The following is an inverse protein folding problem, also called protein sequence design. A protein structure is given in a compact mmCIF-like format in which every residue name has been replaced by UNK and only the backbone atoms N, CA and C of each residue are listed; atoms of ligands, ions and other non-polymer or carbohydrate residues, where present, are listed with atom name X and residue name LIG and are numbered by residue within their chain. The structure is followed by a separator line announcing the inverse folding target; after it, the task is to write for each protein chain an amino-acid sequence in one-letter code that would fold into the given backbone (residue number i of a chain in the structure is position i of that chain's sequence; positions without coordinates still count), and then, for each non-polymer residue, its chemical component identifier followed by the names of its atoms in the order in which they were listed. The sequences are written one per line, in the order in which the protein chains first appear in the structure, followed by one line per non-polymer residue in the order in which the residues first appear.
data_IF_252422459222
#
_entry.id   IF_252422459222
#
_cell.length_a   1.000
_cell.length_b   1.000
_cell.length_c   1.000
_cell.angle_alpha   90.00
_cell.angle_beta   90.00
_cell.angle_gamma   90.00
#
_symmetry.space_group_name_H-M   'P 1'
#
loop_
_entity.id
_entity.type
_entity.pdbx_description
1 polymer ?
#
# COMPACT_ATOMS: atom_id res chain seq x y z
N UNK A 1 -19.25 1.57 -19.32
CA UNK A 1 -18.50 2.28 -18.06
C UNK A 1 -17.26 2.24 -18.03
N UNK A 2 -16.56 3.37 -18.24
CA UNK A 2 -14.71 3.30 -17.96
C UNK A 2 -14.42 3.61 -17.15
N UNK A 3 -13.05 3.07 -16.55
CA UNK A 3 -12.08 3.13 -15.74
C UNK A 3 -10.55 3.54 -15.55
N UNK A 4 -9.94 4.41 -14.72
CA UNK A 4 -8.62 4.62 -15.30
C UNK A 4 -8.15 3.63 -13.38
N UNK A 5 -7.28 3.15 -13.93
CA UNK A 5 -6.50 2.68 -13.18
C UNK A 5 -4.99 3.32 -12.88
N UNK A 6 -5.31 3.60 -11.12
CA UNK A 6 -3.20 3.63 -10.87
C UNK A 6 -3.09 2.88 -9.75
N UNK A 7 -1.70 2.77 -9.65
CA UNK A 7 -0.59 2.69 -9.10
C UNK A 7 -0.26 3.53 -8.12
N UNK A 8 -0.05 3.08 -6.87
CA UNK A 8 0.08 4.03 -6.01
C UNK A 8 1.53 4.33 -5.60
N UNK A 9 2.59 3.38 -5.40
CA UNK A 9 3.87 3.27 -4.76
C UNK A 9 4.66 3.38 -6.23
N UNK A 10 5.22 5.25 -6.43
CA UNK A 10 6.11 5.82 -7.38
C UNK A 10 5.74 6.23 -8.19
N UNK A 11 4.12 5.97 -8.02
CA UNK A 11 3.28 6.13 -9.12
C UNK A 11 2.60 7.78 -8.91
N UNK A 12 1.69 7.66 -7.72
CA UNK A 12 1.12 8.91 -7.49
C UNK A 12 1.93 9.48 -6.30
N UNK A 13 2.53 8.58 -5.87
CA UNK A 13 3.46 9.03 -4.26
C UNK A 13 4.69 8.90 -5.16
N UNK A 14 6.06 10.03 -4.95
CA UNK A 14 7.31 9.66 -5.47
C UNK A 14 8.46 8.93 -4.82
N UNK A 15 7.53 7.97 -3.63
CA UNK A 15 8.15 7.14 -2.26
C UNK A 15 7.35 6.21 -2.34
N UNK A 16 7.83 4.77 -2.07
CA UNK A 16 7.54 3.81 -1.00
C UNK A 16 6.53 4.16 -0.23
N UNK A 17 5.37 3.83 -0.01
CA UNK A 17 4.65 4.36 1.28
C UNK A 17 4.43 3.65 2.27
N UNK A 18 4.90 2.13 2.17
CA UNK A 18 5.74 1.53 3.75
C UNK A 18 6.90 2.57 4.23
N UNK A 19 7.55 2.79 2.80
CA UNK A 19 8.84 3.16 3.21
C UNK A 19 8.74 4.99 4.19
N UNK A 20 7.80 5.43 3.22
CA UNK A 20 7.45 6.84 3.88
C UNK A 20 6.95 7.16 5.18
N UNK A 21 6.08 5.87 5.69
CA UNK A 21 5.25 5.63 7.05
C UNK A 21 6.41 5.23 8.01
N UNK A 22 7.59 4.21 7.66
CA UNK A 22 8.59 3.86 8.89
C UNK A 22 8.46 4.85 10.20
N UNK A 23 9.29 6.19 9.90
CA UNK A 23 9.69 6.83 11.09
C UNK A 23 8.43 7.38 12.00
N UNK A 24 7.06 7.05 11.59
CA UNK A 24 5.94 7.60 11.79
C UNK A 24 5.36 6.26 13.06
N UNK A 25 5.38 4.95 12.21
CA UNK A 25 5.19 3.70 13.01
C UNK A 25 6.36 3.55 14.53
N UNK A 26 7.41 4.22 14.10
CA UNK A 26 8.25 3.97 15.01
C UNK A 26 8.34 4.75 16.23
N UNK A 27 7.79 5.88 15.42
CA UNK A 27 7.32 6.74 16.89
C UNK A 27 6.79 6.40 17.61
N UNK A 28 5.33 5.70 16.87
CA UNK A 28 3.72 5.15 17.47
C UNK A 28 3.96 3.47 17.93
N UNK A 29 5.72 3.27 18.12
CA UNK A 29 5.57 2.00 18.68
C UNK A 29 5.25 0.93 17.99
N UNK A 30 4.66 0.82 16.83
CA UNK A 30 4.21 -0.12 15.73
C UNK A 30 5.38 -1.26 15.65
N UNK A 31 6.46 -0.25 15.01
CA UNK A 31 8.00 -0.89 14.78
C UNK A 31 8.79 -0.61 15.84
N UNK A 32 9.38 -1.31 16.71
CA UNK A 32 11.02 -1.60 17.42
C UNK A 32 12.07 -1.14 16.49
N UNK A 33 13.58 -0.34 17.08
CA UNK A 33 14.00 0.08 16.37
C UNK A 33 15.11 -1.08 15.61
N UNK A 34 14.86 -2.17 16.36
CA UNK A 34 15.49 -3.52 15.27
C UNK A 34 14.30 -3.93 14.36
N UNK A 35 13.28 -3.80 14.05
CA UNK A 35 12.26 -4.20 13.37
C UNK A 35 12.52 -2.89 12.12
N UNK A 36 12.68 -2.05 12.66
CA UNK A 36 13.20 -0.32 11.99
C UNK A 36 14.43 -1.05 10.67
N UNK A 37 15.67 -1.59 11.52
CA UNK A 37 16.82 -1.75 10.90
C UNK A 37 16.28 -3.33 10.13
N UNK A 38 15.73 -4.14 10.50
CA UNK A 38 15.16 -5.46 9.52
C UNK A 38 14.99 -4.78 8.67
N UNK A 39 13.41 -3.89 8.61
CA UNK A 39 12.96 -3.52 7.30
C UNK A 39 13.72 -2.85 6.42
N UNK A 40 14.51 -1.93 6.85
CA UNK A 40 15.78 -1.32 5.89
C UNK A 40 16.46 -2.56 5.33
N UNK A 41 17.03 -3.59 6.43
CA UNK A 41 17.78 -4.63 5.21
C UNK A 41 17.06 -5.53 4.73
N UNK A 42 15.51 -5.47 4.45
CA UNK A 42 14.69 -6.43 3.90
C UNK A 42 14.78 -5.34 2.31
N UNK A 43 14.34 -3.79 2.68
CA UNK A 43 14.31 -3.27 1.49
C UNK A 43 15.60 -3.13 0.64
N UNK A 44 16.72 -3.29 1.21
CA UNK A 44 17.79 -3.36 0.89
C UNK A 44 18.50 -4.74 -0.11
N UNK A 45 17.72 -5.98 0.48
CA UNK A 45 18.20 -7.31 -0.39
C UNK A 45 16.34 -7.28 -1.42
N UNK A 46 15.49 -6.70 -0.99
CA UNK A 46 14.53 -6.67 -1.77
C UNK A 46 15.04 -5.74 -3.58
N UNK A 47 15.98 -4.30 -3.25
CA UNK A 47 16.56 -4.24 -4.72
C UNK A 47 17.65 -4.65 -5.11
N UNK A 48 18.58 -5.33 -4.44
CA UNK A 48 19.19 -6.00 -4.50
C UNK A 48 19.64 -7.73 -5.00
N UNK A 49 18.40 -8.16 -4.43
CA UNK A 49 17.91 -9.70 -5.53
C UNK A 49 17.25 -9.40 -6.52
N UNK A 50 17.19 -9.37 -7.48
CA UNK A 50 16.23 -9.37 -9.26
C UNK A 50 16.11 -10.80 -9.39
N UNK A 51 14.60 -10.95 -9.68
CA UNK A 51 14.68 -11.87 -10.67
C UNK A 51 14.25 -13.07 -9.94
N UNK A 52 14.15 -13.69 -8.66
CA UNK A 52 13.59 -14.93 -8.53
C UNK A 52 12.37 -15.29 -7.51
N UNK A 53 10.42 -15.31 -8.38
CA UNK A 53 10.06 -15.25 -7.63
C UNK A 53 9.80 -15.94 -6.16
N UNK A 54 10.36 -17.42 -6.36
CA UNK A 54 10.44 -18.34 -5.17
C UNK A 54 11.01 -17.43 -3.77
N UNK A 55 12.24 -16.60 -3.92
CA UNK A 55 12.68 -15.82 -3.22
C UNK A 55 12.18 -14.57 -2.52
N UNK A 56 11.39 -14.27 -3.62
CA UNK A 56 10.55 -12.78 -3.16
C UNK A 56 9.14 -13.22 -2.92
N UNK A 57 8.39 -14.43 -2.97
CA UNK A 57 7.11 -14.73 -2.09
C UNK A 57 8.11 -15.20 -0.76
N UNK A 58 8.99 -15.69 -0.40
CA UNK A 58 9.67 -16.03 0.71
C UNK A 58 10.02 -15.09 1.63
N UNK A 59 10.79 -13.41 1.01
CA UNK A 59 10.99 -12.45 1.59
C UNK A 59 9.38 -11.75 2.07
N UNK A 60 8.77 -11.90 1.06
CA UNK A 60 7.33 -10.91 1.68
C UNK A 60 6.45 -11.87 2.41
N UNK A 61 6.42 -12.97 2.40
CA UNK A 61 6.17 -14.24 4.15
C UNK A 61 7.10 -13.71 5.46
N UNK A 62 8.32 -13.30 5.05
CA UNK A 62 9.15 -12.64 6.33
C UNK A 62 8.76 -11.57 6.17
N UNK A 63 8.39 -10.62 5.47
CA UNK A 63 8.22 -9.36 5.83
C UNK A 63 6.75 -9.14 6.57
N UNK A 64 5.47 -10.04 6.17
CA UNK A 64 4.00 -9.83 7.13
C UNK A 64 4.14 -10.49 8.17
N UNK A 65 5.54 -11.53 8.24
CA UNK A 65 5.60 -11.89 9.59
C UNK A 65 6.03 -10.75 10.71
N UNK A 66 6.86 -9.52 9.94
CA UNK A 66 7.46 -8.91 11.31
C UNK A 66 5.47 -7.65 11.85
N UNK A 67 4.82 -7.85 11.13
CA UNK A 67 3.65 -7.20 11.26
C UNK A 67 2.79 -8.01 12.01
N UNK A 68 3.02 -9.03 12.77
CA UNK A 68 2.30 -10.18 13.35
C UNK A 68 1.65 -9.43 14.81
N UNK A 69 0.61 -9.39 15.62
CA UNK A 69 -0.04 -8.51 16.56
C UNK A 69 -0.13 -7.35 16.23
N UNK A 70 -0.26 -6.56 15.46
CA UNK A 70 0.11 -4.86 15.09
C UNK A 70 -1.77 -4.66 14.90
N UNK A 71 -2.29 -3.77 15.83
CA UNK A 71 -3.28 -3.35 15.66
C UNK A 71 -3.59 -2.71 14.33
N UNK A 72 -4.63 -3.18 13.35
CA UNK A 72 -5.15 -2.47 12.37
C UNK A 72 -5.57 -1.14 12.48
N UNK A 73 -6.27 -1.32 13.50
CA UNK A 73 -7.04 0.35 13.75
C UNK A 73 -5.96 1.35 13.62
N UNK A 74 -4.45 0.87 14.77
CA UNK A 74 -3.74 1.90 15.13
C UNK A 74 -2.87 2.02 13.79
N UNK A 75 -2.40 0.85 12.73
CA UNK A 75 -2.31 1.29 11.09
C UNK A 75 -2.70 1.95 10.81
N UNK A 76 -3.83 2.10 10.58
CA UNK A 76 -4.82 3.30 9.99
C UNK A 76 -5.16 4.32 10.31
N UNK A 77 -4.90 4.98 11.73
CA UNK A 77 -5.08 5.85 12.12
C UNK A 77 -3.41 6.82 12.03
N UNK A 78 -2.11 5.62 12.53
CA UNK A 78 -1.10 6.53 12.40
C UNK A 78 -0.46 6.72 10.62
N UNK A 79 -1.47 6.37 10.15
CA UNK A 79 -0.98 6.16 8.33
C UNK A 79 -2.37 7.70 8.15
N UNK A 80 -3.71 8.16 8.73
CA UNK A 80 -4.18 9.20 8.47
C UNK A 80 -3.58 10.38 9.05
N UNK A 81 -2.98 10.06 10.21
CA UNK A 81 -2.37 11.19 11.01
C UNK A 81 -0.97 11.72 10.45
N UNK A 82 -0.70 11.23 9.32
CA UNK A 82 0.72 11.27 9.01
C UNK A 82 0.77 11.65 7.60
N UNK A 83 -1.15 11.25 7.25
CA UNK A 83 -1.12 11.91 5.10
C UNK A 83 -0.62 13.53 4.86
N UNK A 84 -1.43 14.38 5.46
CA UNK A 84 -1.13 15.74 5.71
C UNK A 84 0.26 16.17 5.22
N UNK A 85 0.87 15.88 6.66
CA UNK A 85 2.69 16.42 6.77
C UNK A 85 3.50 15.16 6.05
N UNK A 86 3.26 13.70 5.60
CA UNK A 86 4.13 13.38 4.81
C UNK A 86 3.90 12.82 3.47
N UNK A 87 3.03 12.77 3.36
CA UNK A 87 2.62 11.69 2.02
C UNK A 87 1.95 12.45 0.67
N UNK A 88 1.16 13.90 1.06
CA UNK A 88 0.81 14.66 0.26
C UNK A 88 1.86 15.80 -0.16
N UNK A 89 2.60 15.87 0.44
CA UNK A 89 3.69 16.81 0.15
C UNK A 89 5.07 16.26 -1.36
N UNK A 90 4.80 14.81 -1.05
CA UNK A 90 5.13 13.40 -1.50
C UNK A 90 4.46 13.37 -3.22
N UNK A 91 3.24 13.59 -3.20
CA UNK A 91 2.04 13.44 -4.07
C UNK A 91 2.79 13.98 -5.90
N UNK A 92 2.94 13.15 -6.82
CA UNK A 92 2.74 13.96 -8.03
C UNK A 92 2.04 15.22 -8.62
N UNK A 93 1.77 16.60 -8.74
CA UNK A 93 1.11 17.41 -9.35
C UNK A 93 0.08 17.01 -10.34
N UNK A 94 0.74 16.23 -11.34
CA UNK A 94 0.55 15.51 -12.71
C UNK A 94 -0.34 14.67 -12.15
N UNK A 95 -0.37 13.38 -11.46
CA UNK A 95 -1.07 12.25 -10.94
C UNK A 95 -2.18 13.03 -10.37
N UNK A 96 -2.43 14.39 -9.48
CA UNK A 96 -2.98 14.75 -9.32
C UNK A 96 -4.41 15.47 -10.57
N UNK A 97 -3.81 15.96 -11.31
CA UNK A 97 -4.28 16.12 -12.54
C UNK A 97 -5.13 15.35 -13.26
N UNK A 98 -3.92 14.36 -13.46
CA UNK A 98 -4.70 13.12 -14.11
C UNK A 98 -6.16 12.92 -13.65
N UNK A 99 -5.93 12.56 -12.53
CA UNK A 99 -6.69 11.91 -11.42
C UNK A 99 -7.96 12.49 -11.58
N UNK A 100 -8.23 14.15 -11.50
CA UNK A 100 -9.27 14.95 -11.91
C UNK A 100 -9.70 15.13 -13.23
N UNK A 101 -8.65 14.60 -14.49
CA UNK A 101 -9.11 14.72 -15.60
C UNK A 101 -10.29 13.31 -15.89
N UNK A 102 -9.76 12.17 -15.17
CA UNK A 102 -10.13 11.09 -15.54
C UNK A 102 -11.50 11.01 -14.65
N UNK A 103 -11.67 11.67 -13.58
CA UNK A 103 -13.05 12.09 -13.31
C UNK A 103 -13.76 13.17 -13.69
N UNK A 104 -13.15 13.89 -14.17
CA UNK A 104 -14.31 15.32 -14.76
C UNK A 104 -14.95 14.53 -16.21
N UNK A 105 -14.14 13.48 -16.71
CA UNK A 105 -14.23 12.88 -18.07
C UNK A 105 -15.82 11.63 -17.59
N UNK A 106 -15.87 11.86 -16.51
CA UNK A 106 -17.18 10.44 -15.80
C UNK A 106 -16.58 8.95 -15.72
N UNK A 107 -15.23 8.94 -15.59
CA UNK A 107 -14.54 7.58 -15.36
C UNK A 107 -14.40 7.70 -14.01
N UNK A 108 -15.14 5.92 -13.65
CA UNK A 108 -14.34 5.98 -12.52
C UNK A 108 -13.21 5.66 -11.82
N UNK A 109 -12.21 6.20 -10.88
CA UNK A 109 -10.78 5.87 -10.92
C UNK A 109 -10.44 5.37 -9.91
N UNK A 110 -9.96 4.35 -9.89
CA UNK A 110 -9.73 2.94 -9.05
C UNK A 110 -7.94 3.48 -8.66
N UNK A 111 -7.39 3.20 -7.50
CA UNK A 111 -6.23 2.72 -6.98
C UNK A 111 -5.62 1.06 -6.34
N UNK A 112 -4.76 0.96 -7.25
CA UNK A 112 -4.15 -0.49 -6.97
C UNK A 112 -3.14 -0.59 -6.58
N UNK A 113 -2.76 -1.37 -5.10
CA UNK A 113 -1.17 -1.49 -4.52
C UNK A 113 -1.21 -2.22 -4.65
N UNK A 114 0.09 -2.53 -3.60
CA UNK A 114 0.48 -3.65 -3.62
C UNK A 114 0.65 -3.78 -1.91
N UNK A 115 0.22 -2.48 -1.17
CA UNK A 115 0.34 -1.90 -0.12
C UNK A 115 -1.29 -2.40 0.84
N UNK A 116 -0.79 -2.58 1.82
CA UNK A 116 -1.87 -3.22 3.03
C UNK A 116 -3.03 -2.13 2.46
N UNK A 117 -4.32 -3.10 2.97
CA UNK A 117 -5.27 -1.99 2.71
C UNK A 117 -5.42 -0.68 3.57
N UNK A 118 -4.88 -1.20 5.09
CA UNK A 118 -4.77 -0.03 6.28
C UNK A 118 -3.98 1.41 6.00
N UNK A 119 -3.28 1.21 4.39
CA UNK A 119 -2.74 2.44 4.08
C UNK A 119 -3.38 2.96 2.80
N UNK A 120 -3.56 1.89 1.89
CA UNK A 120 -4.04 2.34 0.71
C UNK A 120 -5.63 3.03 1.10
N UNK A 121 -6.64 2.87 1.70
CA UNK A 121 -7.78 3.06 1.75
C UNK A 121 -7.03 4.95 2.00
N UNK A 122 -7.14 4.66 3.49
CA UNK A 122 -6.59 6.80 3.45
C UNK A 122 -6.90 7.35 2.39
N UNK A 123 -5.40 6.59 1.61
CA UNK A 123 -4.64 7.38 0.20
C UNK A 123 -5.76 7.96 -0.40
N UNK A 124 -6.91 6.60 -1.04
CA UNK A 124 -7.84 6.69 -1.92
C UNK A 124 -9.00 7.57 -1.30
N UNK A 125 -8.96 7.67 -0.61
CA UNK A 125 -9.76 8.82 0.08
C UNK A 125 -8.86 10.07 -0.35
N UNK A 126 -8.11 10.45 0.27
CA UNK A 126 -7.60 11.86 0.35
C UNK A 126 -7.18 12.11 -1.56
N UNK A 127 -7.21 10.95 -2.34
CA UNK A 127 -6.77 10.98 -3.36
C UNK A 127 -8.46 11.45 -4.14
N UNK A 128 -9.71 11.03 -3.65
CA UNK A 128 -11.08 11.27 -3.95
C UNK A 128 -10.98 9.98 -5.20
N UNK A 129 -10.39 8.49 -4.96
CA UNK A 129 -10.94 7.82 -6.07
C UNK A 129 -12.16 7.06 -5.33
N UNK A 130 -12.82 6.45 -6.37
CA UNK A 130 -13.86 5.58 -6.55
C UNK A 130 -13.91 4.62 -5.47
N UNK A 131 -12.84 3.88 -5.96
CA UNK A 131 -12.79 2.47 -5.82
C UNK A 131 -11.18 1.98 -5.81
N UNK A 132 -10.52 0.98 -5.11
CA UNK A 132 -9.39 0.75 -4.53
C UNK A 132 -9.43 -0.92 -4.23
N UNK A 133 -7.98 -1.72 -4.62
CA UNK A 133 -7.72 -2.86 -4.77
C UNK A 133 -5.63 -2.88 -3.75
N UNK A 134 -6.19 -3.32 -3.10
CA UNK A 134 -5.14 -3.07 -2.10
C UNK A 134 -5.01 -4.48 -1.59
N UNK A 135 -3.08 -4.90 -1.14
CA UNK A 135 -3.43 -6.66 -0.26
C UNK A 135 -4.00 -6.16 1.02
N UNK A 136 -4.66 -7.81 1.45
CA UNK A 136 -5.57 -7.28 2.54
C UNK A 136 -4.69 -8.52 3.71
N UNK A 137 -3.73 -7.94 4.58
CA UNK A 137 -3.97 -9.04 5.43
C UNK A 137 -4.53 -9.66 6.53
N UNK A 138 -4.34 -10.54 6.64
CA UNK A 138 -5.47 -11.29 7.27
C UNK A 138 -5.15 -11.31 8.87
N UNK A 139 -6.56 -10.38 9.08
CA UNK A 139 -7.12 -10.42 10.73
C UNK A 139 -7.76 -10.50 11.07
N UNK A 140 -7.63 -10.68 12.70
CA UNK A 140 -7.66 -11.85 13.51
C UNK A 140 -8.37 -11.23 14.95
N UNK A 141 -9.68 -11.03 16.11
CA UNK A 141 -9.73 -10.09 16.68
C UNK A 141 -9.18 -8.67 16.73
N UNK A 142 -9.13 -7.90 15.56
CA UNK A 142 -8.12 -6.29 14.98
C UNK A 142 -7.31 -6.59 15.05
N UNK A 143 -6.07 -7.89 15.15
CA UNK A 143 -4.85 -7.67 14.90
C UNK A 143 -4.18 -8.52 13.47
N UNK A 144 -3.32 -7.71 13.06
CA UNK A 144 -2.65 -8.61 12.29
C UNK A 144 -1.70 -10.08 12.08
N UNK A 145 -2.53 -11.00 11.49
CA UNK A 145 -2.07 -12.65 11.70
C UNK A 145 -0.45 -12.87 11.35
N UNK A 146 0.63 -11.90 10.79
CA UNK A 146 1.49 -12.06 9.83
C UNK A 146 1.32 -12.72 8.25
N UNK A 147 -0.08 -13.13 8.13
CA UNK A 147 -0.47 -13.39 6.49
C UNK A 147 -1.34 -12.32 5.78
N UNK A 148 -1.39 -13.20 4.39
CA UNK A 148 -2.29 -12.13 3.77
C UNK A 148 -3.13 -12.70 3.17
N UNK A 149 -4.92 -12.47 3.21
CA UNK A 149 -5.50 -13.13 2.38
C UNK A 149 -5.68 -12.84 1.33
N UNK A 150 -5.22 -12.12 0.72
CA UNK A 150 -5.26 -11.26 -0.80
C UNK A 150 -3.71 -10.31 -0.92
N UNK A 151 -3.12 -10.45 -2.08
CA UNK A 151 -1.86 -9.60 -2.11
C UNK A 151 -1.98 -9.38 -3.39
N UNK A 152 -2.28 -7.66 -3.94
CA UNK A 152 -2.31 -7.07 -5.23
C UNK A 152 -1.30 -6.96 -5.94
N UNK A 153 -0.45 -7.72 -6.37
CA UNK A 153 0.89 -7.80 -6.85
C UNK A 153 1.14 -8.95 -7.96
N UNK A 154 1.60 -8.55 -9.10
CA UNK A 154 1.88 -9.53 -10.36
C UNK A 154 0.60 -9.48 -10.81
N UNK A 155 0.37 -11.09 -11.74
CA UNK A 155 -0.92 -11.83 -12.23
C UNK A 155 -2.45 -11.35 -11.21
N UNK A 156 -2.15 -11.51 -9.76
CA UNK A 156 -3.67 -11.68 -9.04
C UNK A 156 -3.70 -9.97 -9.20
N UNK A 157 -3.02 -9.01 -9.06
CA UNK A 157 -3.16 -7.33 -9.39
C UNK A 157 -4.32 -7.32 -10.67
N UNK A 158 -3.93 -7.66 -11.84
CA UNK A 158 -4.50 -8.16 -13.14
C UNK A 158 -5.72 -8.70 -12.93
N UNK A 159 -5.95 -9.16 -12.53
CA UNK A 159 -7.32 -10.86 -12.14
C UNK A 159 -8.20 -9.84 -11.56
N UNK A 160 -7.45 -8.91 -10.56
CA UNK A 160 -8.76 -7.86 -9.69
C UNK A 160 -9.01 -6.83 -10.26
N UNK A 161 -8.12 -6.46 -11.22
CA UNK A 161 -8.62 -5.31 -11.66
C UNK A 161 -9.58 -5.54 -13.31
N UNK A 162 -9.15 -6.50 -13.66
CA UNK A 162 -10.83 -7.67 -14.84
C UNK A 162 -11.46 -7.57 -14.00
N UNK A 163 -11.56 -8.54 -12.99
CA UNK A 163 -12.70 -8.53 -11.79
C UNK A 163 -13.96 -7.65 -11.84
N UNK A 164 -13.02 -6.26 -11.30
CA UNK A 164 -13.40 -5.28 -11.26
C UNK A 164 -14.35 -4.75 -12.40
N UNK A 165 -13.53 -4.39 -13.68
CA UNK A 165 -13.97 -4.56 -15.10
C UNK A 165 -15.16 -4.61 -15.43
N UNK A 166 -15.43 -6.20 -15.01
CA UNK A 166 -16.68 -6.79 -15.34
C UNK A 166 -17.95 -6.92 -14.90
N UNK A 167 -17.67 -6.12 -13.94
CA UNK A 167 -19.42 -5.33 -13.18
C UNK A 167 -19.87 -4.20 -13.63
#
# INVERSE_FOLDING_TARGET
MEAAFFDLDKTIVARSSPLALGRSFFKEGLITRSALLKSTYAQLMFQLMGADEGKMERMRREAAKLTEGWEAEKVKRVVTEVLDEVISPLIYAEALELIHDHRAAGRLVCIVSSSPEEIVEPMAKMLQADLWIASQPRIVKGKYTGELDFYAYGERKAEAMQALADV
#
